data_IF_055252315541
#
_entry.id   IF_055252315541
#
_cell.length_a   1.000
_cell.length_b   1.000
_cell.length_c   1.000
_cell.angle_alpha   90.00
_cell.angle_beta   90.00
_cell.angle_gamma   90.00
#
_symmetry.space_group_name_H-M   'P 1'
#
loop_
_entity.id
_entity.type
_entity.pdbx_description
1 polymer ?
#
# COMPACT_ATOMS: atom_id res chain seq x y z
N UNK A 1 24.57 18.17 15.36
CA UNK A 1 24.31 16.44 14.88
C UNK A 1 24.24 15.76 16.16
N UNK A 2 23.55 14.95 16.01
CA UNK A 2 23.02 14.13 17.04
C UNK A 2 24.58 13.45 17.83
N UNK A 3 24.49 13.35 19.31
CA UNK A 3 25.64 12.31 19.70
C UNK A 3 25.07 11.10 20.24
N UNK A 4 25.18 10.22 19.32
CA UNK A 4 24.95 8.66 19.42
C UNK A 4 25.96 8.13 20.38
N UNK A 5 27.09 8.10 20.29
CA UNK A 5 28.48 7.60 20.95
C UNK A 5 28.06 8.01 22.50
N UNK A 6 26.93 8.78 22.78
CA UNK A 6 26.53 8.93 24.07
C UNK A 6 25.71 8.21 24.38
N UNK A 7 24.89 8.29 23.61
CA UNK A 7 23.47 7.31 23.85
C UNK A 7 24.34 5.80 24.06
N UNK A 8 24.75 5.54 22.63
CA UNK A 8 25.70 3.97 22.99
C UNK A 8 25.94 3.41 24.54
N UNK A 9 26.54 4.33 24.65
CA UNK A 9 27.42 4.17 25.84
C UNK A 9 26.58 4.26 27.52
N UNK A 10 25.44 4.98 27.38
CA UNK A 10 24.55 5.17 28.51
C UNK A 10 24.00 3.57 28.76
N UNK A 11 24.22 2.94 29.62
CA UNK A 11 23.63 1.85 29.89
C UNK A 11 21.47 2.48 30.87
N UNK A 12 21.59 3.15 31.14
CA UNK A 12 20.40 3.69 31.59
C UNK A 12 19.33 4.39 31.06
N UNK A 13 19.49 4.18 29.40
CA UNK A 13 18.26 4.66 28.94
C UNK A 13 18.36 3.47 27.48
N UNK A 14 17.35 3.77 27.06
CA UNK A 14 16.39 2.84 26.14
C UNK A 14 17.31 2.81 25.11
N UNK A 15 17.73 1.67 24.47
CA UNK A 15 18.72 1.16 23.71
C UNK A 15 18.09 1.72 22.11
N UNK A 16 18.81 1.98 21.01
CA UNK A 16 18.12 1.85 19.39
C UNK A 16 18.71 2.21 18.74
N UNK A 17 18.53 1.94 17.09
CA UNK A 17 18.95 2.41 16.04
C UNK A 17 18.73 3.55 15.41
N UNK A 18 19.98 4.09 15.09
CA UNK A 18 19.84 5.62 14.60
C UNK A 18 19.62 5.74 13.39
N UNK A 19 18.81 6.74 12.76
CA UNK A 19 18.92 6.52 11.37
C UNK A 19 19.65 8.22 10.92
N UNK A 20 19.93 8.45 9.61
CA UNK A 20 20.11 9.37 8.95
C UNK A 20 19.57 10.85 9.17
N UNK A 21 18.22 11.03 9.83
CA UNK A 21 17.88 12.28 10.04
C UNK A 21 17.89 12.46 11.43
N UNK A 22 18.42 12.59 12.15
CA UNK A 22 18.44 12.80 13.29
C UNK A 22 17.32 11.96 14.57
N UNK A 23 17.04 10.56 14.18
CA UNK A 23 16.60 9.64 14.87
C UNK A 23 16.95 8.73 15.49
N UNK A 24 16.25 7.86 16.41
CA UNK A 24 16.44 6.72 16.55
C UNK A 24 15.28 6.26 17.13
N UNK A 25 15.54 4.63 16.94
CA UNK A 25 14.39 4.03 16.53
C UNK A 25 14.70 2.76 18.01
N UNK A 26 13.83 2.30 18.75
CA UNK A 26 13.74 1.56 19.55
C UNK A 26 12.85 0.01 19.54
N UNK A 27 13.42 -0.92 19.17
CA UNK A 27 12.52 -2.11 18.48
C UNK A 27 12.51 -2.87 19.61
N UNK A 28 10.93 -2.96 20.13
CA UNK A 28 11.03 -4.18 21.52
C UNK A 28 10.63 -5.43 20.69
N UNK A 29 10.29 -5.58 19.46
CA UNK A 29 9.98 -6.52 18.66
C UNK A 29 11.14 -7.76 18.46
N UNK A 30 12.23 -6.95 18.59
CA UNK A 30 13.64 -7.59 18.38
C UNK A 30 14.09 -8.68 19.19
N UNK A 31 14.22 -9.81 18.86
CA UNK A 31 14.61 -10.88 19.53
C UNK A 31 15.61 -10.87 20.36
N UNK A 32 17.24 -9.71 19.93
CA UNK A 32 17.55 -9.09 21.50
C UNK A 32 17.64 -8.24 22.28
N UNK A 33 16.41 -7.75 22.64
CA UNK A 33 16.09 -7.04 23.49
C UNK A 33 15.74 -7.55 24.58
N UNK A 34 16.70 -7.52 25.38
CA UNK A 34 16.52 -8.28 26.66
C UNK A 34 15.96 -8.18 27.81
N UNK A 35 15.26 -6.45 27.56
CA UNK A 35 14.80 -5.92 28.65
C UNK A 35 13.33 -6.01 28.92
N UNK A 36 12.71 -6.81 29.41
CA UNK A 36 11.36 -6.81 30.14
C UNK A 36 11.11 -5.98 31.29
N UNK A 37 10.42 -4.94 31.00
CA UNK A 37 10.17 -3.99 32.46
C UNK A 37 8.78 -4.23 32.93
N UNK A 38 8.74 -3.72 34.14
CA UNK A 38 7.31 -3.54 34.71
C UNK A 38 7.05 -2.44 34.07
N UNK A 39 5.98 -2.14 34.05
CA UNK A 39 5.18 -0.69 33.40
C UNK A 39 5.53 0.53 34.04
N UNK A 40 5.98 0.78 35.25
CA UNK A 40 6.55 1.54 36.23
C UNK A 40 8.21 1.77 35.62
N UNK A 41 9.04 0.55 35.97
CA UNK A 41 10.05 0.38 34.99
C UNK A 41 10.31 1.18 33.52
N UNK A 42 9.45 0.92 32.86
CA UNK A 42 9.27 1.39 31.70
C UNK A 42 9.13 2.58 31.52
N UNK A 43 8.31 3.34 32.45
CA UNK A 43 8.12 4.71 32.65
C UNK A 43 9.67 5.25 33.10
N UNK A 44 10.08 4.80 33.80
CA UNK A 44 11.00 5.59 34.90
C UNK A 44 12.28 5.76 33.54
N UNK A 45 12.60 4.17 33.02
CA UNK A 45 13.56 4.61 31.71
C UNK A 45 13.23 5.09 30.65
N UNK A 46 11.58 5.39 29.67
CA UNK A 46 11.68 6.06 28.60
C UNK A 46 11.46 7.79 29.51
N UNK A 47 11.16 8.29 30.34
CA UNK A 47 11.52 9.61 30.68
C UNK A 47 13.10 9.93 31.49
N UNK A 48 14.01 8.92 31.54
CA UNK A 48 15.19 8.92 31.63
C UNK A 48 15.82 9.47 29.92
N UNK A 49 15.31 8.32 29.24
CA UNK A 49 15.91 8.27 27.93
C UNK A 49 15.47 9.74 27.10
N UNK A 50 14.06 9.96 26.88
CA UNK A 50 13.74 10.92 26.55
C UNK A 50 14.80 12.54 27.02
N UNK A 51 15.00 12.32 28.26
CA UNK A 51 15.91 13.43 28.82
C UNK A 51 17.69 13.46 27.89
N UNK A 52 18.06 12.05 27.64
CA UNK A 52 19.28 12.02 27.35
C UNK A 52 19.09 12.12 26.05
N UNK A 53 18.07 11.87 24.98
CA UNK A 53 17.79 11.82 23.97
C UNK A 53 17.63 13.63 23.70
N UNK A 54 17.05 14.03 23.97
CA UNK A 54 16.92 15.52 23.85
C UNK A 54 18.45 16.43 24.02
N UNK A 55 19.59 16.24 25.27
CA UNK A 55 20.56 16.41 25.42
C UNK A 55 21.30 16.04 24.00
N UNK A 56 21.65 14.66 23.70
CA UNK A 56 21.79 14.03 22.73
C UNK A 56 22.00 14.93 21.29
N UNK A 57 20.59 15.61 21.53
CA UNK A 57 20.55 16.49 19.63
C UNK A 57 19.51 15.37 18.83
N UNK A 58 18.58 14.41 19.64
CA UNK A 58 17.88 13.49 18.95
C UNK A 58 16.59 14.25 18.55
N UNK A 59 16.27 14.04 17.51
CA UNK A 59 15.23 14.70 16.76
C UNK A 59 13.93 13.73 16.97
N UNK A 60 14.03 13.07 16.11
CA UNK A 60 12.60 11.66 16.46
C UNK A 60 12.59 10.77 17.09
N UNK A 61 12.08 10.61 17.82
CA UNK A 61 12.28 8.94 18.70
C UNK A 61 11.27 8.13 18.34
N UNK A 62 11.18 7.08 17.95
CA UNK A 62 10.25 5.54 17.63
C UNK A 62 10.20 4.37 18.36
N UNK A 63 9.15 4.46 18.64
CA UNK A 63 9.11 3.09 19.88
C UNK A 63 8.35 2.01 19.06
N UNK A 64 8.61 1.13 18.71
CA UNK A 64 7.95 -0.25 17.87
C UNK A 64 7.57 -1.13 19.08
N UNK A 65 6.60 -1.25 19.61
CA UNK A 65 6.00 -1.83 21.11
C UNK A 65 4.73 -2.92 20.16
N UNK A 66 5.44 -4.29 20.70
CA UNK A 66 4.76 -5.52 20.51
C UNK A 66 3.03 -5.36 21.14
N UNK A 67 2.50 -6.04 20.47
CA UNK A 67 0.98 -6.54 20.97
C UNK A 67 0.79 -7.04 22.66
N UNK A 68 2.06 -7.67 23.01
CA UNK A 68 2.14 -8.18 24.53
C UNK A 68 2.27 -7.30 25.10
N UNK A 69 3.06 -6.22 25.09
CA UNK A 69 3.51 -4.64 25.96
C UNK A 69 2.25 -3.79 25.57
N UNK A 70 1.11 -4.19 25.06
CA UNK A 70 0.14 -2.80 25.12
C UNK A 70 -0.17 -2.20 26.10
N UNK A 71 -0.06 -2.45 27.67
CA UNK A 71 0.38 -1.58 28.65
C UNK A 71 1.14 -0.15 28.87
N UNK A 72 2.50 -0.41 27.50
CA UNK A 72 3.62 0.68 27.66
C UNK A 72 2.83 2.02 27.10
N UNK A 73 1.72 1.28 25.89
CA UNK A 73 1.00 2.56 24.94
C UNK A 73 0.39 3.89 25.64
N UNK A 74 0.05 3.65 26.86
CA UNK A 74 -0.96 4.78 27.55
C UNK A 74 0.52 5.52 28.70
N UNK A 75 1.67 4.50 28.57
CA UNK A 75 2.84 5.47 29.23
C UNK A 75 3.23 6.44 28.30
N UNK A 76 3.52 5.66 26.88
CA UNK A 76 4.37 6.42 26.41
C UNK A 76 3.13 7.62 25.48
N UNK A 77 2.46 7.59 25.34
CA UNK A 77 1.32 8.74 25.24
C UNK A 77 1.47 10.00 26.07
N UNK A 78 1.23 9.36 27.34
CA UNK A 78 2.13 10.38 28.45
C UNK A 78 3.32 11.38 28.25
N UNK A 79 4.03 10.73 27.62
CA UNK A 79 5.13 11.33 27.57
C UNK A 79 5.50 11.73 25.90
N UNK A 80 4.08 12.16 25.35
CA UNK A 80 4.33 12.90 23.97
C UNK A 80 4.31 12.20 22.81
N UNK A 81 4.06 10.63 23.04
CA UNK A 81 4.09 9.69 21.75
C UNK A 81 2.49 10.04 21.10
N UNK A 82 2.89 9.79 19.72
CA UNK A 82 1.68 9.61 19.13
C UNK A 82 1.61 8.13 18.13
N UNK A 83 0.38 7.74 18.12
CA UNK A 83 0.40 6.58 17.01
C UNK A 83 1.16 7.19 15.57
N UNK A 84 1.58 6.23 14.90
CA UNK A 84 2.58 6.03 13.51
C UNK A 84 1.45 5.21 12.19
N UNK A 85 1.61 4.23 12.63
CA UNK A 85 1.13 3.03 12.02
C UNK A 85 1.14 1.53 12.97
N UNK A 86 0.19 0.70 12.27
CA UNK A 86 0.32 -0.70 13.26
C UNK A 86 0.10 -1.82 12.20
N UNK A 87 0.89 -2.91 12.83
CA UNK A 87 0.19 -3.67 11.99
C UNK A 87 -0.16 -5.05 13.50
N UNK A 88 -0.67 -6.17 12.85
CA UNK A 88 -1.81 -7.30 13.59
C UNK A 88 -0.10 -7.38 15.41
N UNK A 89 0.85 -7.97 15.00
CA UNK A 89 1.52 -7.78 15.77
C UNK A 89 2.76 -6.64 16.82
N UNK A 90 2.16 -5.65 16.74
CA UNK A 90 2.80 -4.17 17.11
C UNK A 90 2.62 -2.80 16.66
N UNK A 91 2.39 -2.15 17.65
CA UNK A 91 1.70 -0.73 17.17
C UNK A 91 3.67 -0.03 17.15
N UNK A 92 3.19 1.25 16.03
CA UNK A 92 4.84 2.34 15.32
C UNK A 92 4.19 3.32 16.39
N UNK A 93 5.19 4.13 17.14
CA UNK A 93 4.86 5.53 17.96
C UNK A 93 5.99 6.08 17.70
N UNK A 94 5.40 7.50 17.50
CA UNK A 94 6.34 8.63 17.51
C UNK A 94 6.75 9.56 18.01
N UNK A 95 7.74 10.18 18.81
CA UNK A 95 7.56 11.05 19.64
C UNK A 95 8.60 12.84 18.58
N UNK A 96 8.14 13.49 18.00
CA UNK A 96 9.16 14.82 17.71
C UNK A 96 9.52 15.77 18.88
N UNK A 97 10.91 15.67 19.42
CA UNK A 97 12.05 16.39 20.49
C UNK A 97 11.29 17.74 20.44
N UNK A 98 11.81 18.33 19.21
CA UNK A 98 12.39 19.53 19.15
C UNK A 98 10.71 20.42 19.02
N UNK A 99 10.63 21.47 19.94
CA UNK A 99 9.02 22.28 20.16
C UNK A 99 9.65 23.80 19.25
N UNK A 100 10.44 24.07 18.96
CA UNK A 100 10.75 25.31 18.03
C UNK A 100 11.03 25.12 16.31
N UNK A 101 10.82 23.84 16.19
CA UNK A 101 10.55 23.47 14.66
C UNK A 101 9.75 22.52 14.01
N UNK A 102 8.81 22.48 13.00
CA UNK A 102 8.31 21.41 12.73
C UNK A 102 8.23 20.12 12.77
N UNK A 103 7.77 19.18 13.17
CA UNK A 103 7.38 17.64 13.23
C UNK A 103 8.24 17.65 11.49
N UNK A 104 9.31 17.05 11.41
CA UNK A 104 9.62 16.44 10.26
C UNK A 104 9.60 15.08 9.75
N UNK A 105 8.70 14.58 11.09
CA UNK A 105 8.55 12.91 10.53
C UNK A 105 7.71 12.81 9.88
N UNK A 106 7.86 11.76 8.60
CA UNK A 106 6.85 11.61 7.37
C UNK A 106 5.42 11.06 7.97
N UNK A 107 4.23 11.29 7.48
CA UNK A 107 3.23 10.35 7.71
C UNK A 107 3.48 9.04 7.06
N UNK A 108 3.18 7.78 7.67
CA UNK A 108 2.78 6.17 7.12
C UNK A 108 1.77 6.13 5.65
N UNK A 109 2.06 5.19 5.36
CA UNK A 109 1.14 5.46 4.17
C UNK A 109 0.06 4.83 4.29
N UNK A 110 -1.43 6.05 3.69
CA UNK A 110 -2.70 5.86 3.11
C UNK A 110 -2.87 5.73 2.51
N UNK A 111 -3.00 4.99 1.41
CA UNK A 111 -3.30 4.80 0.19
C UNK A 111 -3.86 3.61 0.07
N UNK A 112 -4.50 2.87 -0.33
CA UNK A 112 -4.92 1.80 -0.77
C UNK A 112 -4.98 1.70 -2.12
N UNK A 113 -4.20 0.17 -2.72
CA UNK A 113 -3.59 0.35 -4.08
C UNK A 113 -4.70 -1.04 -4.58
N UNK A 114 -5.80 -1.11 -5.55
CA UNK A 114 -6.31 -1.71 -6.40
C UNK A 114 -6.29 -1.68 -7.68
N UNK A 115 -6.52 -3.09 -8.06
CA UNK A 115 -6.38 -3.65 -10.01
C UNK A 115 -7.35 -4.07 -10.17
N UNK A 116 -7.58 -3.91 -11.46
CA UNK A 116 -8.69 -4.31 -12.67
C UNK A 116 -7.86 -4.89 -13.37
N UNK A 117 -8.37 -6.53 -14.21
CA UNK A 117 -7.89 -6.92 -15.95
C UNK A 117 -8.87 -6.56 -16.12
N UNK A 118 -8.53 -5.87 -17.00
CA UNK A 118 -8.97 -5.95 -18.97
C UNK A 118 -8.60 -6.80 -19.97
N UNK A 119 -9.30 -7.76 -19.60
CA UNK A 119 -8.84 -9.39 -19.87
C UNK A 119 -9.61 -9.18 -21.25
N UNK A 120 -8.78 -8.83 -22.83
CA UNK A 120 -9.84 -9.08 -24.25
C UNK A 120 -9.25 -10.28 -24.62
N UNK A 121 -9.99 -11.13 -25.47
CA UNK A 121 -10.09 -11.75 -26.77
C UNK A 121 -11.37 -12.16 -27.61
N UNK A 122 -10.49 -11.99 -29.09
CA UNK A 122 -12.01 -12.01 -29.88
C UNK A 122 -12.84 -11.11 -29.97
N UNK A 123 -12.22 -9.66 -29.15
CA UNK A 123 -13.57 -8.81 -29.17
C UNK A 123 -14.26 -8.96 -27.85
N UNK A 124 -14.40 -10.17 -27.06
CA UNK A 124 -14.82 -10.26 -25.86
C UNK A 124 -14.22 -9.62 -24.87
N UNK A 125 -14.82 -9.04 -23.45
CA UNK A 125 -13.89 -9.00 -22.36
C UNK A 125 -14.66 -9.71 -20.85
N UNK A 126 -13.55 -10.49 -20.92
CA UNK A 126 -13.55 -10.91 -19.42
C UNK A 126 -14.67 -10.53 -18.24
N UNK A 127 -15.79 -10.85 -17.86
CA UNK A 127 -16.23 -10.11 -16.97
C UNK A 127 -16.78 -10.52 -15.79
N UNK A 128 -16.82 -10.38 -14.67
CA UNK A 128 -17.15 -10.82 -13.15
C UNK A 128 -18.70 -10.64 -12.63
N UNK A 129 -19.20 -10.95 -11.79
CA UNK A 129 -20.46 -10.90 -10.81
C UNK A 129 -19.97 -11.22 -9.45
N UNK A 130 -20.05 -10.37 -8.55
CA UNK A 130 -19.72 -10.65 -7.09
C UNK A 130 -20.88 -11.25 -6.39
N UNK A 131 -20.95 -12.19 -5.73
CA UNK A 131 -21.94 -13.08 -5.19
C UNK A 131 -22.94 -12.53 -3.68
N UNK A 132 -21.84 -11.68 -2.93
CA UNK A 132 -22.36 -10.76 -1.62
C UNK A 132 -22.72 -9.29 -1.71
N UNK A 133 -22.38 -8.85 -3.51
CA UNK A 133 -22.64 -7.57 -3.35
C UNK A 133 -24.25 -7.18 -3.44
N UNK A 134 -24.67 -6.22 -2.90
CA UNK A 134 -25.91 -6.06 -2.98
C UNK A 134 -26.93 -5.42 -4.24
N UNK A 135 -25.88 -5.15 -5.39
CA UNK A 135 -26.19 -4.63 -6.29
C UNK A 135 -25.66 -5.12 -7.35
N UNK A 136 -26.81 -5.99 -8.43
CA UNK A 136 -26.65 -6.51 -9.64
C UNK A 136 -25.60 -5.53 -10.76
N UNK A 137 -24.29 -5.87 -10.80
CA UNK A 137 -23.16 -5.08 -11.56
C UNK A 137 -22.26 -5.76 -11.91
N UNK A 138 -21.69 -6.18 -13.36
CA UNK A 138 -20.67 -6.44 -13.85
C UNK A 138 -19.46 -5.92 -14.03
N UNK A 139 -18.63 -6.19 -13.34
CA UNK A 139 -17.13 -5.96 -13.35
C UNK A 139 -15.68 -6.35 -14.01
N UNK A 140 -14.60 -5.61 -14.13
CA UNK A 140 -13.58 -6.42 -14.47
C UNK A 140 -13.25 -7.34 -13.19
N UNK A 141 -12.71 -8.28 -13.51
CA UNK A 141 -11.59 -9.36 -12.70
C UNK A 141 -10.62 -8.40 -12.06
N UNK A 142 -10.35 -8.82 -10.70
CA UNK A 142 -9.52 -7.78 -9.37
C UNK A 142 -9.81 -7.61 -8.32
N UNK A 143 -8.69 -7.56 -7.65
CA UNK A 143 -9.08 -7.07 -5.80
C UNK A 143 -7.58 -6.35 -5.71
N UNK A 144 -7.72 -6.26 -4.18
CA UNK A 144 -6.66 -5.77 -3.51
C UNK A 144 -5.13 -5.89 -3.73
N UNK A 145 -4.05 -5.47 -3.68
CA UNK A 145 -2.67 -5.37 -3.68
C UNK A 145 -2.05 -5.62 -2.31
N UNK A 146 -1.39 -6.39 -2.42
CA UNK A 146 -1.23 -7.25 -1.35
C UNK A 146 0.17 -6.63 -0.74
N UNK A 147 0.41 -6.96 0.85
CA UNK A 147 1.69 -6.43 1.39
C UNK A 147 3.06 -6.53 0.80
N UNK A 148 3.51 -5.78 0.40
CA UNK A 148 4.82 -6.12 -0.61
C UNK A 148 4.56 -7.05 -1.86
N UNK A 149 3.13 -6.81 -2.24
CA UNK A 149 2.64 -7.39 -3.97
C UNK A 149 3.19 -6.91 -5.11
N UNK A 150 3.69 -7.35 -6.44
CA UNK A 150 4.31 -6.58 -7.34
C UNK A 150 2.74 -6.35 -8.03
N UNK A 151 2.31 -4.89 -8.39
CA UNK A 151 0.85 -4.32 -9.11
C UNK A 151 0.16 -5.58 -10.02
N UNK A 152 1.39 -6.35 -11.37
CA UNK A 152 1.34 -6.93 -12.13
C UNK A 152 1.24 -8.24 -11.62
N UNK A 153 1.69 -8.83 -10.62
CA UNK A 153 1.27 -10.13 -10.05
C UNK A 153 0.37 -10.06 -9.60
N UNK A 154 -0.02 -9.22 -8.94
CA UNK A 154 -1.50 -8.79 -7.60
C UNK A 154 -2.48 -9.31 -8.95
N UNK A 155 -2.54 -8.64 -10.32
CA UNK A 155 -3.73 -8.58 -11.55
C UNK A 155 -3.81 -9.79 -11.82
N UNK A 156 -2.94 -10.82 -11.79
CA UNK A 156 -2.90 -11.47 -12.62
C UNK A 156 -3.33 -12.99 -11.68
N UNK A 157 -2.73 -12.91 -10.34
CA UNK A 157 -3.21 -13.61 -9.07
C UNK A 157 -4.38 -13.51 -8.87
N UNK A 158 -5.48 -11.90 -8.82
CA UNK A 158 -6.70 -12.05 -8.84
C UNK A 158 -7.74 -12.68 -10.04
N UNK A 159 -7.02 -12.45 -11.52
CA UNK A 159 -7.86 -12.73 -11.75
C UNK A 159 -7.61 -14.10 -12.62
N UNK A 160 -7.04 -14.70 -12.11
CA UNK A 160 -6.84 -16.47 -11.87
C UNK A 160 -7.61 -17.14 -11.17
N UNK A 161 -7.98 -16.07 -9.82
CA UNK A 161 -8.14 -16.58 -8.06
C UNK A 161 -9.81 -16.26 -8.51
N UNK A 162 -10.49 -15.19 -9.37
CA UNK A 162 -12.02 -15.01 -9.60
C UNK A 162 -12.10 -16.03 -10.33
N UNK A 163 -11.22 -16.33 -11.74
CA UNK A 163 -12.05 -16.83 -12.64
C UNK A 163 -11.24 -18.02 -13.67
N UNK A 164 -10.88 -18.19 -12.85
CA UNK A 164 -9.37 -19.10 -13.77
C UNK A 164 -8.45 -19.27 -14.68
N UNK A 165 -8.73 -17.59 -15.22
CA UNK A 165 -7.95 -17.03 -16.54
C UNK A 165 -6.41 -16.73 -16.42
N UNK A 166 -5.94 -17.64 -17.29
CA UNK A 166 -4.10 -17.07 -16.75
C UNK A 166 -4.17 -16.11 -18.13
N UNK A 167 -2.95 -14.78 -17.42
CA UNK A 167 -2.92 -13.65 -18.21
C UNK A 167 -1.34 -13.04 -18.80
N UNK A 168 -1.29 -12.50 -19.54
CA UNK A 168 -0.22 -11.90 -19.72
C UNK A 168 -0.37 -10.60 -19.86
N UNK A 169 0.47 -9.40 -19.31
CA UNK A 169 0.38 -8.31 -19.07
C UNK A 169 0.74 -7.34 -20.29
N UNK A 170 -0.25 -6.48 -20.86
CA UNK A 170 0.29 -5.74 -22.13
C UNK A 170 0.22 -4.23 -21.54
N UNK A 171 -0.57 -3.72 -21.15
CA UNK A 171 -0.39 -2.56 -20.81
C UNK A 171 -0.99 -1.89 -19.61
N UNK A 172 -0.52 -1.12 -18.75
CA UNK A 172 -1.82 -0.14 -17.64
C UNK A 172 -2.55 0.69 -19.45
N UNK A 173 -3.97 0.61 -18.49
CA UNK A 173 -4.59 1.52 -19.35
C UNK A 173 -5.02 2.64 -18.77
N UNK A 174 -5.36 2.35 -17.10
CA UNK A 174 -6.39 3.38 -16.39
C UNK A 174 -5.64 3.57 -15.58
N UNK A 175 -5.92 4.26 -14.27
CA UNK A 175 -5.14 4.98 -13.25
C UNK A 175 -6.42 5.87 -12.85
N UNK A 176 -7.50 5.30 -11.50
CA UNK A 176 -8.42 6.10 -10.75
C UNK A 176 -7.71 6.61 -9.52
N UNK A 177 -7.96 7.59 -9.51
CA UNK A 177 -7.52 8.05 -7.80
C UNK A 177 -8.91 8.63 -7.06
N UNK A 178 -9.34 7.98 -5.81
CA UNK A 178 -10.10 8.35 -4.96
C UNK A 178 -9.28 8.82 -3.75
N UNK A 179 -9.50 10.41 -3.33
CA UNK A 179 -9.30 11.20 -2.62
C UNK A 179 -9.42 10.82 -1.07
N UNK A 180 -10.89 10.47 -1.03
CA UNK A 180 -11.47 10.31 0.57
C UNK A 180 -12.47 8.57 0.00
N UNK A 181 -11.93 7.69 0.63
CA UNK A 181 -12.11 6.52 0.24
C UNK A 181 -12.28 5.84 1.71
N UNK A 182 -11.76 4.51 1.95
CA UNK A 182 -12.18 3.87 3.41
C UNK A 182 -11.51 4.42 4.13
N UNK A 183 -12.07 4.66 5.38
CA UNK A 183 -11.32 5.05 6.63
C UNK A 183 -10.52 6.15 6.74
N UNK A 184 -10.89 7.22 5.73
CA UNK A 184 -10.39 8.91 5.62
C UNK A 184 -9.05 8.82 4.61
N UNK A 185 -8.76 7.26 4.03
CA UNK A 185 -7.67 7.03 2.97
C UNK A 185 -8.24 7.41 1.59
N UNK A 186 -6.93 7.52 0.55
CA UNK A 186 -6.95 7.74 -0.67
C UNK A 186 -7.02 6.11 -1.17
N UNK A 187 -7.61 6.32 -2.60
CA UNK A 187 -7.85 5.05 -3.36
C UNK A 187 -6.99 4.72 -4.78
N UNK A 188 -6.02 4.94 -4.86
CA UNK A 188 -5.56 4.50 -6.05
C UNK A 188 -6.00 2.74 -7.14
N UNK A 189 -6.91 2.93 -8.07
CA UNK A 189 -7.00 1.58 -9.06
C UNK A 189 -6.70 1.08 -10.21
N UNK A 190 -5.37 0.63 -10.74
CA UNK A 190 -5.22 0.64 -12.03
C UNK A 190 -5.87 -0.42 -12.89
N UNK A 191 -6.03 -0.07 -14.22
CA UNK A 191 -6.37 -1.20 -15.13
C UNK A 191 -5.49 -1.42 -16.06
N UNK A 192 -5.09 -2.72 -16.02
CA UNK A 192 -4.00 -3.29 -17.16
C UNK A 192 -5.06 -3.92 -17.83
N UNK A 193 -4.44 -3.73 -18.88
CA UNK A 193 -4.87 -4.59 -20.74
C UNK A 193 -4.23 -6.09 -20.38
N UNK A 194 -4.64 -7.12 -20.34
CA UNK A 194 -4.51 -8.65 -20.02
C UNK A 194 -4.84 -9.47 -21.58
N UNK A 195 -3.77 -10.45 -21.92
CA UNK A 195 -3.77 -11.17 -23.07
C UNK A 195 -4.14 -12.43 -22.20
N UNK A 196 -5.42 -13.20 -22.49
CA UNK A 196 -5.25 -14.38 -21.92
C UNK A 196 -4.80 -15.43 -22.68
N UNK A 197 -4.09 -16.31 -21.52
CA UNK A 197 -3.53 -17.72 -22.06
C UNK A 197 -4.22 -18.50 -22.53
N UNK A 198 -5.33 -18.76 -22.02
CA UNK A 198 -6.50 -19.53 -21.92
C UNK A 198 -8.08 -19.14 -21.41
N UNK A 199 -9.21 -19.67 -22.17
CA UNK A 199 -10.38 -19.22 -22.17
C UNK A 199 -11.26 -20.00 -21.43
N UNK A 200 -11.24 -21.15 -20.44
CA UNK A 200 -11.86 -22.16 -19.85
C UNK A 200 -11.85 -21.62 -18.36
N UNK A 201 -13.40 -20.61 -18.34
CA UNK A 201 -13.27 -20.35 -16.78
C UNK A 201 -13.95 -20.87 -16.18
N UNK A 202 -13.37 -20.91 -15.14
CA UNK A 202 -13.13 -21.48 -14.36
C UNK A 202 -13.70 -20.83 -12.53
N UNK A 203 -14.63 -20.11 -12.39
CA UNK A 203 -15.03 -19.11 -11.58
C UNK A 203 -14.43 -19.74 -10.07
N UNK A 204 -14.10 -19.13 -8.70
CA UNK A 204 -14.52 -19.11 -7.63
C UNK A 204 -15.67 -19.32 -7.38
N UNK A 205 -16.26 -20.53 -6.62
CA UNK A 205 -17.84 -20.59 -6.30
C UNK A 205 -18.19 -19.85 -4.70
N UNK A 206 -17.15 -19.41 -4.18
CA UNK A 206 -16.79 -18.39 -2.75
C UNK A 206 -17.24 -17.33 -3.30
N UNK A 207 -16.40 -16.30 -4.02
CA UNK A 207 -16.98 -15.14 -4.11
C UNK A 207 -17.33 -14.47 -5.48
N UNK A 208 -17.78 -15.28 -6.31
CA UNK A 208 -17.86 -14.65 -7.94
C UNK A 208 -19.55 -15.56 -7.75
N UNK A 209 -20.67 -14.70 -8.25
CA UNK A 209 -21.42 -15.17 -8.80
C UNK A 209 -21.83 -15.72 -10.21
N UNK A 210 -21.20 -14.97 -10.81
CA UNK A 210 -21.23 -15.37 -12.59
C UNK A 210 -19.66 -14.71 -13.01
N UNK A 211 -19.51 -15.56 -14.38
CA UNK A 211 -18.22 -15.17 -14.92
C UNK A 211 -18.80 -14.96 -16.53
N UNK A 212 -18.05 -14.59 -17.59
CA UNK A 212 -18.20 -14.97 -18.59
C UNK A 212 -17.27 -13.69 -19.70
N UNK A 213 -17.44 -14.37 -20.98
CA UNK A 213 -16.64 -13.55 -22.41
C UNK A 213 -18.17 -12.56 -22.49
N UNK A 214 -18.23 -11.71 -22.56
CA UNK A 214 -19.00 -10.26 -22.66
C UNK A 214 -18.58 -9.68 -23.97
N UNK A 215 -19.19 -9.38 -24.74
CA UNK A 215 -19.28 -8.62 -26.11
C UNK A 215 -18.71 -7.29 -25.88
N UNK A 216 -17.85 -6.71 -26.21
CA UNK A 216 -17.07 -5.69 -25.44
C UNK A 216 -18.34 -4.26 -26.26
N UNK A 217 -19.36 -4.54 -27.01
CA UNK A 217 -20.10 -3.25 -27.18
C UNK A 217 -21.52 -3.35 -26.52
N UNK A 218 -21.64 -4.69 -26.11
CA UNK A 218 -22.65 -5.38 -24.81
C UNK A 218 -22.31 -4.88 -23.17
N UNK A 219 -21.01 -4.33 -23.33
CA UNK A 219 -20.46 -4.09 -21.99
C UNK A 219 -20.50 -2.69 -21.87
N UNK A 220 -19.80 -1.75 -23.16
CA UNK A 220 -20.36 -0.56 -23.61
C UNK A 220 -21.30 -0.03 -22.55
N UNK A 221 -22.36 -0.60 -23.75
CA UNK A 221 -23.96 -0.38 -23.15
C UNK A 221 -25.16 -1.11 -22.54
N UNK A 222 -24.56 -2.10 -21.19
CA UNK A 222 -25.13 -2.41 -20.43
C UNK A 222 -25.87 -1.54 -19.38
N UNK A 223 -26.54 -1.53 -18.78
CA UNK A 223 -26.78 -0.27 -17.73
C UNK A 223 -26.38 -0.88 -16.43
N UNK A 224 -26.05 -2.06 -16.04
CA UNK A 224 -25.21 -2.79 -14.91
C UNK A 224 -23.96 -2.64 -14.78
N UNK A 225 -23.19 -2.03 -16.03
CA UNK A 225 -21.67 -2.04 -15.34
C UNK A 225 -21.32 -0.15 -15.15
N UNK A 226 -20.58 0.15 -14.18
CA UNK A 226 -20.39 1.47 -14.07
C UNK A 226 -19.81 2.27 -15.28
N UNK A 227 -20.05 3.88 -15.25
CA UNK A 227 -19.73 4.40 -16.21
C UNK A 227 -17.73 5.01 -16.13
N UNK A 228 -17.34 5.06 -15.55
CA UNK A 228 -16.03 5.08 -15.06
C UNK A 228 -15.33 3.67 -15.83
N UNK A 229 -15.65 2.19 -15.80
CA UNK A 229 -15.49 1.22 -17.11
C UNK A 229 -15.77 1.12 -18.29
N UNK A 230 -16.89 1.67 -18.63
CA UNK A 230 -17.76 2.15 -19.95
C UNK A 230 -16.29 3.21 -20.46
N UNK A 231 -16.47 4.04 -19.73
CA UNK A 231 -15.27 4.91 -20.13
C UNK A 231 -14.12 4.00 -20.29
N UNK A 232 -13.65 3.29 -19.94
CA UNK A 232 -12.28 2.64 -20.34
C UNK A 232 -12.21 1.85 -21.57
N UNK A 233 -13.49 0.65 -21.26
CA UNK A 233 -13.61 0.23 -22.40
C UNK A 233 -13.89 0.80 -23.71
N UNK A 234 -14.88 2.35 -23.91
CA UNK A 234 -14.67 2.65 -25.12
C UNK A 234 -13.87 3.11 -25.27
N UNK A 235 -12.85 3.95 -24.63
CA UNK A 235 -11.60 4.46 -24.66
C UNK A 235 -10.58 3.20 -25.32
N UNK A 236 -10.75 2.11 -25.08
CA UNK A 236 -9.61 1.39 -25.55
C UNK A 236 -10.08 0.71 -27.00
N UNK A 237 -11.84 1.01 -27.15
CA UNK A 237 -12.21 0.26 -28.48
C UNK A 237 -11.66 1.41 -29.47
N UNK A 238 -12.07 3.23 -29.23
CA UNK A 238 -11.50 3.98 -29.75
C UNK A 238 -10.14 3.87 -30.49
N UNK A 239 -8.92 3.12 -29.67
CA UNK A 239 -7.19 3.15 -29.97
C UNK A 239 -7.27 4.70 -29.06
N UNK A 240 -7.46 5.04 -27.62
CA UNK A 240 -7.48 5.98 -27.36
C UNK A 240 -6.73 5.93 -25.82
N UNK A 241 -6.37 4.91 -25.66
CA UNK A 241 -5.84 4.45 -24.87
C UNK A 241 -4.14 3.70 -24.99
N UNK A 242 -3.62 4.35 -24.42
CA UNK A 242 -1.85 3.45 -24.73
C UNK A 242 -1.10 3.71 -23.53
N UNK A 243 -0.58 2.93 -22.52
CA UNK A 243 -0.04 3.33 -21.46
C UNK A 243 1.28 2.27 -21.78
N UNK A 244 2.15 2.60 -22.85
CA UNK A 244 3.70 1.59 -22.65
C UNK A 244 4.29 1.48 -21.52
N UNK A 245 4.07 -0.30 -20.71
CA UNK A 245 5.41 -0.23 -20.04
C UNK A 245 6.71 0.25 -20.19
N UNK A 246 7.75 0.86 -19.89
CA UNK A 246 9.39 0.60 -20.40
C UNK A 246 9.99 0.04 -19.10
N UNK A 247 10.27 -1.25 -19.44
CA UNK A 247 11.28 -1.87 -18.43
C UNK A 247 12.79 -0.83 -18.28
N UNK A 248 12.78 -0.48 -16.64
CA UNK A 248 13.79 0.50 -16.58
C UNK A 248 15.09 -0.07 -15.84
N UNK A 249 15.98 -0.45 -15.51
CA UNK A 249 17.25 -1.20 -14.93
C UNK A 249 17.59 0.32 -13.79
N UNK A 250 17.80 0.22 -12.69
CA UNK A 250 18.44 1.24 -11.95
C UNK A 250 19.12 0.70 -10.66
N UNK A 251 19.85 1.09 -10.53
CA UNK A 251 20.95 0.76 -9.34
C UNK A 251 20.23 -0.88 -8.25
N UNK A 252 20.38 -1.90 -8.81
CA UNK A 252 20.59 -3.26 -8.49
C UNK A 252 18.89 -3.21 -7.95
N UNK A 253 17.54 -2.49 -8.41
CA UNK A 253 16.38 -3.19 -8.66
C UNK A 253 15.80 -2.93 -9.76
N UNK A 254 14.96 -4.19 -9.90
CA UNK A 254 13.78 -3.86 -11.32
C UNK A 254 12.80 -3.12 -10.94
N UNK A 255 12.55 -2.44 -11.75
CA UNK A 255 11.24 -1.77 -11.72
C UNK A 255 10.61 -1.31 -13.09
N UNK A 256 9.73 -1.33 -12.93
CA UNK A 256 8.50 -0.72 -14.63
C UNK A 256 8.11 0.66 -14.47
N UNK A 257 8.71 1.69 -15.25
CA UNK A 257 8.23 2.87 -15.81
C UNK A 257 6.52 2.53 -16.36
N UNK A 258 5.65 3.19 -16.28
CA UNK A 258 4.51 3.70 -17.02
C UNK A 258 4.72 4.80 -17.49
N UNK A 259 5.11 4.66 -18.88
CA UNK A 259 5.10 6.37 -19.87
C UNK A 259 3.50 6.34 -20.54
N UNK A 260 2.86 7.22 -20.45
CA UNK A 260 1.89 7.47 -21.38
C UNK A 260 2.29 8.32 -22.41
N UNK A 261 2.15 6.98 -24.09
CA UNK A 261 2.48 8.28 -24.78
C UNK A 261 1.46 9.70 -24.51
N UNK A 262 2.46 10.65 -24.95
CA UNK A 262 1.61 12.28 -25.22
C UNK A 262 1.77 12.18 -26.42
N UNK A 263 0.74 12.80 -27.04
CA UNK A 263 0.78 12.94 -28.33
C UNK A 263 2.20 14.02 -28.45
N UNK A 264 2.72 14.45 -29.54
CA UNK A 264 3.98 15.11 -29.11
C UNK A 264 4.33 16.13 -28.27
N UNK A 265 4.64 15.93 -27.29
CA UNK A 265 4.82 17.64 -26.87
C UNK A 265 5.42 18.83 -27.77
N UNK A 266 4.99 19.49 -29.17
CA UNK A 266 5.42 20.60 -29.77
C UNK A 266 5.92 21.49 -28.70
N UNK A 267 7.06 21.00 -28.20
CA UNK A 267 7.49 22.99 -27.72
C UNK A 267 6.80 23.02 -26.30
N UNK A 268 7.31 22.67 -25.35
CA UNK A 268 7.94 23.36 -23.75
C UNK A 268 7.72 24.75 -23.66
#
# INVERSE_FOLDING_TARGET
MADYDSIRKNPNILQGKSDMFGGITVDFTAVDYKHDYEDDDFKNILEASLASYKTCGIRGVWLKIPINKSTWIPIAVKQGFQFHHCFPSYAMMTCWLPKDEPNKIPSFATTFVGVGGFVISDGKLLVVKEKYRKSDHWKLPGGMVDHKEDIRAAVKREVAEETGIETEIVSLISVRHIPDFRFECSDFYFVFLLKPLNTDINRDPTEIEDARWMDLDEYIASPIVNEANKFVAQAYKDQKLKIIPTEMFLFNRDFVLYSLETPQINKL
#
